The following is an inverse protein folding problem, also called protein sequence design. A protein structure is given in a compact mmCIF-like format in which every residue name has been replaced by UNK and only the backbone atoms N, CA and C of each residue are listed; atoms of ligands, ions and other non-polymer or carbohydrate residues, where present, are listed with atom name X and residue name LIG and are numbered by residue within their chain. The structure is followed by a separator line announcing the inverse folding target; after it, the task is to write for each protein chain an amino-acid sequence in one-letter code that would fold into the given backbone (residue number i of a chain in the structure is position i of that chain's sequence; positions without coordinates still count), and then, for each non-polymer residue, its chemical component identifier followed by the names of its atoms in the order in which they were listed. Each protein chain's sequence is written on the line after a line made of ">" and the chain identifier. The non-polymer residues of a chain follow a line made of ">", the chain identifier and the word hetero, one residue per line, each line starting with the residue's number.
data_IF_540680063456
#
_entry.id   IF_540680063456
#
_cell.length_a   1.000
_cell.length_b   1.000
_cell.length_c   1.000
_cell.angle_alpha   90.00
_cell.angle_beta   90.00
_cell.angle_gamma   90.00
#
_symmetry.space_group_name_H-M   'P 1'
#
loop_
_entity.id
_entity.type
_entity.pdbx_description
1 polymer ?
#
# COMPACT_ATOMS: atom_id res chain seq x y z
N UNK A 1 -39.19 19.27 33.46
CA UNK A 1 -38.90 18.05 33.74
C UNK A 1 -39.71 16.99 32.37
N UNK A 2 -38.73 16.71 31.45
CA UNK A 2 -39.03 15.86 30.25
C UNK A 2 -37.71 15.35 29.91
N UNK A 3 -37.64 14.25 30.31
CA UNK A 3 -37.24 13.13 29.52
C UNK A 3 -37.08 13.05 27.91
N UNK A 4 -36.44 12.88 27.16
CA UNK A 4 -35.97 12.64 25.67
C UNK A 4 -34.94 11.68 25.77
N UNK A 5 -35.26 10.25 25.88
CA UNK A 5 -34.69 9.12 26.07
C UNK A 5 -34.67 8.39 24.47
N UNK A 6 -33.63 8.22 24.17
CA UNK A 6 -32.83 7.30 23.33
C UNK A 6 -33.97 6.50 22.13
N UNK A 7 -33.82 6.25 21.49
CA UNK A 7 -33.97 5.37 20.32
C UNK A 7 -33.45 5.28 18.84
N UNK A 8 -31.82 5.21 18.85
CA UNK A 8 -31.63 5.07 18.11
C UNK A 8 -30.89 3.62 17.15
N UNK A 9 -32.13 3.53 16.36
CA UNK A 9 -32.18 1.87 16.66
C UNK A 9 -31.06 1.48 15.45
N UNK A 10 -30.54 0.63 15.61
CA UNK A 10 -29.35 -0.18 14.53
C UNK A 10 -29.62 -0.29 13.49
N UNK A 11 -30.03 0.19 11.89
CA UNK A 11 -29.81 -0.29 10.73
C UNK A 11 -28.28 -0.85 10.03
N UNK A 12 -27.76 -1.72 10.28
CA UNK A 12 -26.46 -2.68 9.83
C UNK A 12 -27.34 -3.05 8.07
N UNK A 13 -26.69 -2.58 7.31
CA UNK A 13 -26.79 -3.26 5.74
C UNK A 13 -25.81 -4.17 5.37
N UNK A 14 -26.34 -5.40 5.89
CA UNK A 14 -25.53 -6.70 5.39
C UNK A 14 -26.08 -6.93 4.07
N UNK A 15 -25.41 -6.38 3.40
CA UNK A 15 -24.48 -7.22 1.56
C UNK A 15 -23.98 -7.47 1.18
N UNK A 16 -24.06 -8.86 0.91
CA UNK A 16 -22.94 -9.60 1.04
C UNK A 16 -22.22 -9.13 -0.21
N UNK A 17 -20.93 -9.04 0.22
CA UNK A 17 -19.83 -9.30 -0.58
C UNK A 17 -19.12 -10.54 -0.97
N UNK A 18 -19.47 -11.05 -2.21
CA UNK A 18 -18.99 -12.34 -3.39
C UNK A 18 -18.23 -12.12 -3.54
N UNK A 19 -16.49 -12.84 -3.37
CA UNK A 19 -15.68 -12.77 -3.86
C UNK A 19 -15.63 -13.49 -4.94
N UNK A 20 -15.74 -13.37 -6.02
CA UNK A 20 -16.15 -14.24 -7.51
C UNK A 20 -13.98 -14.59 -7.76
N UNK A 21 -13.20 -15.30 -6.97
CA UNK A 21 -12.15 -15.66 -7.50
C UNK A 21 -12.01 -15.97 -8.40
N UNK A 22 -11.74 -15.69 -9.66
CA UNK A 22 -11.35 -16.23 -10.89
C UNK A 22 -9.78 -16.29 -10.87
N UNK A 23 -8.76 -17.02 -10.01
CA UNK A 23 -7.50 -17.51 -10.68
C UNK A 23 -7.21 -18.36 -11.81
N UNK A 24 -7.30 -16.88 -12.52
CA UNK A 24 -6.56 -17.71 -13.84
C UNK A 24 -5.00 -17.85 -13.49
N UNK A 25 -4.37 -18.97 -13.67
CA UNK A 25 -3.15 -19.45 -13.07
C UNK A 25 -1.95 -18.93 -14.90
N UNK A 26 -1.72 -17.98 -13.95
CA UNK A 26 -0.65 -17.32 -15.11
C UNK A 26 1.11 -17.92 -14.56
N UNK A 27 1.26 -19.12 -15.42
CA UNK A 27 2.53 -19.17 -15.55
C UNK A 27 3.94 -18.41 -15.15
N UNK A 28 4.94 -18.79 -13.85
CA UNK A 28 5.82 -18.13 -13.83
C UNK A 28 6.62 -18.09 -14.28
N UNK A 29 6.92 -16.56 -15.21
CA UNK A 29 8.10 -16.68 -16.15
C UNK A 29 9.46 -16.47 -15.29
N UNK A 30 10.39 -17.59 -16.03
CA UNK A 30 11.44 -17.82 -15.54
C UNK A 30 12.35 -16.52 -15.81
N UNK A 31 13.22 -15.84 -14.31
CA UNK A 31 14.26 -14.79 -14.38
C UNK A 31 15.17 -15.53 -14.77
N UNK A 32 15.93 -15.23 -16.18
CA UNK A 32 17.32 -15.96 -16.68
C UNK A 32 18.06 -14.90 -15.82
N UNK A 33 19.43 -15.85 -15.09
CA UNK A 33 19.95 -14.96 -14.83
C UNK A 33 20.63 -14.02 -15.13
N UNK A 34 20.59 -12.79 -14.67
CA UNK A 34 22.23 -11.78 -14.91
C UNK A 34 23.01 -11.76 -13.33
N UNK A 35 23.92 -12.42 -13.21
CA UNK A 35 24.81 -12.50 -12.45
C UNK A 35 25.60 -11.04 -12.74
N UNK A 36 26.19 -10.50 -11.96
CA UNK A 36 27.22 -9.60 -11.97
C UNK A 36 27.16 -8.50 -10.33
N UNK A 37 27.40 -8.69 -9.47
CA UNK A 37 27.52 -7.92 -8.84
C UNK A 37 29.13 -7.90 -8.22
N UNK A 38 30.14 -7.29 -7.87
CA UNK A 38 30.01 -6.14 -7.06
C UNK A 38 30.94 -5.33 -7.41
N UNK A 39 31.43 -4.12 -5.86
CA UNK A 39 32.46 -3.03 -6.00
C UNK A 39 32.20 -2.25 -7.02
N UNK A 40 32.06 -0.55 -6.60
CA UNK A 40 32.70 0.31 -5.72
C UNK A 40 32.19 0.84 -5.02
N UNK A 41 32.53 1.15 -3.46
CA UNK A 41 32.12 2.07 -2.94
C UNK A 41 33.67 3.37 -2.67
N UNK A 42 32.86 4.56 -2.75
CA UNK A 42 33.86 5.52 -2.37
C UNK A 42 33.09 6.90 -2.68
N UNK A 43 32.17 7.58 -1.79
CA UNK A 43 32.76 8.71 -1.12
C UNK A 43 33.19 10.01 -2.31
N UNK A 44 31.97 10.99 -1.58
CA UNK A 44 32.41 12.22 -2.10
C UNK A 44 30.94 12.99 -1.85
N UNK A 45 31.42 13.83 -0.60
CA UNK A 45 30.63 14.87 -0.66
C UNK A 45 31.08 15.86 -1.84
N UNK A 46 30.83 17.02 -2.20
CA UNK A 46 30.43 17.69 -2.31
C UNK A 46 29.88 18.72 -3.43
N UNK A 47 29.89 20.05 -3.60
CA UNK A 47 29.21 20.72 -4.39
C UNK A 47 28.33 20.94 -5.55
N UNK A 48 27.03 22.07 -4.96
CA UNK A 48 26.46 22.92 -6.39
C UNK A 48 27.07 23.37 -7.27
N UNK A 49 26.92 22.55 -9.04
CA UNK A 49 26.36 23.24 -9.71
C UNK A 49 25.68 22.96 -10.42
N UNK A 50 24.79 24.00 -10.79
CA UNK A 50 23.55 24.26 -11.86
C UNK A 50 24.02 23.46 -12.87
N UNK A 51 23.86 22.33 -13.51
CA UNK A 51 23.41 21.79 -14.78
C UNK A 51 22.65 22.40 -15.91
N UNK A 52 22.67 23.35 -16.46
CA UNK A 52 21.80 24.03 -17.62
C UNK A 52 21.49 22.41 -18.50
N UNK A 53 20.21 22.50 -18.80
CA UNK A 53 19.39 21.22 -19.20
C UNK A 53 19.84 21.74 -20.84
N UNK A 54 20.18 20.50 -21.54
CA UNK A 54 20.42 21.61 -23.14
C UNK A 54 19.09 21.17 -23.60
N UNK A 55 18.58 22.18 -24.35
CA UNK A 55 17.56 22.76 -25.21
C UNK A 55 17.70 21.19 -26.20
N UNK A 56 16.29 20.68 -26.03
CA UNK A 56 16.48 19.68 -27.39
C UNK A 56 16.62 20.33 -29.10
N UNK A 57 17.26 20.20 -29.73
CA UNK A 57 17.70 20.48 -31.08
C UNK A 57 16.66 20.19 -31.45
N UNK A 58 15.95 21.52 -32.86
CA UNK A 58 14.61 20.90 -33.42
C UNK A 58 15.30 20.21 -34.63
N UNK A 59 14.93 18.84 -34.97
CA UNK A 59 14.54 18.69 -36.02
C UNK A 59 14.11 19.28 -37.60
N UNK A 60 15.11 18.77 -38.22
CA UNK A 60 15.11 19.73 -39.70
C UNK A 60 13.72 19.41 -40.67
N UNK A 61 12.73 20.10 -40.37
CA UNK A 61 11.38 20.21 -41.11
C UNK A 61 12.33 20.14 -42.61
N UNK A 62 11.87 19.24 -44.10
CA UNK A 62 11.69 19.23 -45.32
C UNK A 62 10.94 20.70 -45.46
N UNK A 63 12.21 21.22 -46.39
CA UNK A 63 11.10 22.58 -47.08
C UNK A 63 11.20 22.14 -48.65
N UNK A 64 9.76 22.23 -48.57
CA UNK A 64 9.50 22.08 -50.39
C UNK A 64 9.98 23.55 -51.03
N UNK A 65 11.03 23.61 -51.63
CA UNK A 65 12.27 24.74 -52.54
C UNK A 65 10.50 24.70 -53.70
N UNK A 66 11.01 25.87 -54.30
CA UNK A 66 10.22 26.33 -55.34
C UNK A 66 10.91 26.25 -56.89
N UNK A 67 10.22 25.83 -58.07
CA UNK A 67 10.96 25.98 -59.26
C UNK A 67 11.38 24.88 -60.37
N UNK A 68 10.08 25.41 -61.06
CA UNK A 68 10.12 26.15 -62.25
C UNK A 68 10.63 25.35 -63.50
N UNK A 69 10.15 24.95 -64.70
CA UNK A 69 10.29 24.87 -65.98
C UNK A 69 11.45 25.14 -66.62
N UNK A 70 11.57 24.03 -67.43
CA UNK A 70 12.32 24.04 -68.84
C UNK A 70 11.54 22.33 -69.65
N UNK A 71 11.18 23.18 -71.00
CA UNK A 71 11.52 23.87 -71.82
C UNK A 71 12.64 22.99 -72.51
N UNK A 72 12.42 22.11 -73.90
CA UNK A 72 13.53 21.21 -74.74
C UNK A 72 12.89 20.39 -75.25
N UNK A 73 12.15 20.13 -76.79
CA UNK A 73 12.91 20.64 -77.54
C UNK A 73 13.65 19.58 -78.45
N UNK A 74 13.53 19.13 -79.36
CA UNK A 74 14.35 18.05 -80.61
C UNK A 74 14.75 16.81 -79.85
N UNK A 75 14.92 15.73 -80.66
CA UNK A 75 14.17 15.51 -82.26
C UNK A 75 14.66 13.94 -82.39
N UNK A 76 13.97 13.35 -83.52
CA UNK A 76 14.17 12.12 -84.27
C UNK A 76 13.43 11.05 -84.67
N UNK A 77 12.87 10.83 -85.43
CA UNK A 77 12.61 9.88 -86.26
C UNK A 77 12.46 8.53 -85.81
N UNK A 78 11.23 7.70 -86.59
CA UNK A 78 11.56 6.79 -87.92
C UNK A 78 10.08 6.36 -88.32
N UNK A 79 9.26 6.61 -88.99
CA UNK A 79 9.50 5.89 -90.89
C UNK A 79 8.65 4.63 -90.71
N UNK A 80 7.21 4.93 -91.04
CA UNK A 80 6.35 3.64 -91.44
C UNK A 80 5.11 4.23 -91.89
N UNK A 81 5.00 4.63 -93.36
CA UNK A 81 4.42 4.36 -94.22
C UNK A 81 3.24 3.07 -94.85
N UNK A 82 2.01 3.91 -94.92
CA UNK A 82 1.35 3.41 -95.60
C UNK A 82 0.01 4.13 -96.00
N UNK A 83 -0.01 4.28 -97.63
CA UNK A 83 -0.59 5.34 -98.71
C UNK A 83 -2.45 5.27 -98.42
N UNK A 84 -3.54 6.17 -98.84
CA UNK A 84 -4.58 6.16 -98.92
C UNK A 84 -4.73 5.80 -99.90
N UNK A 85 -5.89 5.17 -100.98
CA UNK A 85 -6.40 4.52 -102.01
C UNK A 85 -7.06 5.66 -103.00
N UNK A 86 -6.30 6.31 -104.12
CA UNK A 86 -6.73 7.75 -105.09
C UNK A 86 -8.42 7.93 -105.25
N UNK A 87 -8.64 8.95 -106.65
CA UNK A 87 -9.35 9.09 -107.14
C UNK A 87 -9.03 9.01 -108.43
N UNK A 88 -9.60 8.44 -109.24
CA UNK A 88 -9.78 8.04 -110.56
C UNK A 88 -10.78 8.41 -111.22
N UNK A 89 -11.03 9.72 -112.53
CA UNK A 89 -10.16 10.13 -113.54
C UNK A 89 -11.19 9.28 -115.27
N UNK A 90 -11.90 10.21 -115.46
CA UNK A 90 -12.05 10.08 -117.35
C UNK A 90 -11.86 8.96 -117.64
N UNK A 91 -12.53 8.31 -118.53
CA UNK A 91 -11.88 7.59 -119.70
C UNK A 91 -13.23 8.05 -121.08
N UNK A 92 -12.58 8.73 -122.03
CA UNK A 92 -13.25 8.95 -122.83
C UNK A 92 -12.97 7.47 -124.04
N UNK A 93 -13.92 7.47 -124.75
CA UNK A 93 -13.42 7.21 -126.18
C UNK A 93 -14.31 5.22 -126.80
N UNK A 94 -14.86 5.35 -127.61
CA UNK A 94 -15.51 5.47 -129.15
C UNK A 94 -16.09 4.54 -129.80
N UNK A 95 -16.68 5.00 -130.59
CA UNK A 95 -17.17 4.18 -132.02
C UNK A 95 -17.89 2.51 -131.68
N UNK A 96 -18.78 2.22 -132.34
CA UNK A 96 -19.37 2.31 -133.62
C UNK A 96 -20.05 0.68 -133.77
N UNK A 97 -21.25 1.11 -134.80
CA UNK A 97 -21.96 0.46 -135.46
C UNK A 97 -23.35 -0.96 -134.60
N UNK A 98 -24.63 -0.18 -134.95
CA UNK A 98 -25.34 -1.10 -135.88
C UNK A 98 -26.43 -0.14 -136.21
N UNK A 99 -26.87 0.56 -137.36
CA UNK A 99 -28.20 0.41 -137.73
C UNK A 99 -28.62 -0.57 -137.90
N UNK A 100 -29.82 -1.34 -137.42
CA UNK A 100 -30.96 -2.52 -139.07
C UNK A 100 -31.80 -2.10 -137.47
N UNK A 101 -33.25 -2.27 -138.30
CA UNK A 101 -34.81 -3.09 -138.09
C UNK A 101 -35.62 -1.48 -137.58
N UNK A 102 -36.03 -0.93 -138.65
CA UNK A 102 -37.07 0.01 -138.51
C UNK A 102 -38.23 -0.87 -139.34
N UNK A 103 -39.38 -0.78 -138.82
CA UNK A 103 -40.48 -1.81 -139.70
C UNK A 103 -40.89 -2.75 -138.67
N UNK A 104 -42.23 -2.14 -137.54
CA UNK A 104 -43.25 -3.79 -137.47
C UNK A 104 -43.95 -2.55 -136.05
N UNK A 105 -45.37 -2.75 -135.85
CA UNK A 105 -46.23 -2.38 -135.23
C UNK A 105 -46.36 -0.80 -134.06
N UNK A 106 -47.28 -0.22 -134.76
CA UNK A 106 -47.63 0.62 -134.29
C UNK A 106 -48.56 0.62 -133.01
N UNK A 107 -48.73 -0.51 -132.02
CA UNK A 107 -49.80 -0.56 -131.16
C UNK A 107 -49.02 -1.25 -130.08
N UNK A 108 -47.09 -0.76 -129.71
CA UNK A 108 -46.69 -1.32 -128.58
C UNK A 108 -46.18 0.03 -128.20
N UNK A 109 -46.25 1.25 -129.03
CA UNK A 109 -45.48 2.90 -128.29
C UNK A 109 -47.10 2.99 -126.97
N UNK A 110 -48.29 2.61 -126.90
CA UNK A 110 -48.96 2.56 -125.72
C UNK A 110 -48.24 1.66 -124.49
N UNK A 111 -48.04 0.62 -124.85
CA UNK A 111 -47.59 -0.42 -123.55
C UNK A 111 -46.17 -0.21 -123.66
N UNK A 112 -45.01 0.80 -124.18
CA UNK A 112 -44.19 1.55 -123.82
C UNK A 112 -44.28 2.60 -122.70
N UNK A 113 -45.48 3.17 -123.59
CA UNK A 113 -45.40 4.78 -122.44
C UNK A 113 -46.03 3.98 -121.11
N UNK A 114 -47.06 2.99 -121.08
CA UNK A 114 -47.81 2.58 -119.65
C UNK A 114 -46.45 1.45 -118.80
N UNK A 115 -45.47 1.26 -119.60
CA UNK A 115 -44.10 0.57 -119.07
C UNK A 115 -43.24 1.55 -118.57
N UNK A 116 -43.14 2.71 -119.29
CA UNK A 116 -42.19 3.98 -118.80
C UNK A 116 -42.94 4.82 -117.51
N UNK A 117 -43.71 4.88 -117.53
CA UNK A 117 -44.62 5.35 -116.23
C UNK A 117 -44.89 4.87 -115.00
N UNK A 118 -44.95 3.01 -115.18
CA UNK A 118 -45.16 2.27 -114.20
C UNK A 118 -43.68 2.07 -113.66
N UNK A 119 -42.30 2.18 -114.34
CA UNK A 119 -40.60 2.26 -114.63
C UNK A 119 -40.63 3.43 -113.53
N UNK A 120 -40.92 4.49 -114.18
CA UNK A 120 -40.89 5.96 -113.43
C UNK A 120 -41.60 6.08 -111.64
N UNK A 121 -43.09 5.52 -111.64
CA UNK A 121 -43.34 5.30 -110.39
C UNK A 121 -42.68 4.00 -109.49
N UNK A 122 -42.05 3.16 -110.03
CA UNK A 122 -41.19 2.41 -109.45
C UNK A 122 -40.03 3.28 -108.41
N UNK A 123 -39.20 3.70 -109.39
CA UNK A 123 -38.38 4.15 -109.36
C UNK A 123 -38.23 4.88 -108.09
N UNK A 124 -39.48 6.39 -108.36
CA UNK A 124 -39.79 7.20 -107.22
C UNK A 124 -40.22 6.64 -105.99
N UNK A 125 -40.86 5.82 -106.46
CA UNK A 125 -41.19 4.55 -105.29
C UNK A 125 -39.93 4.08 -104.08
N UNK A 126 -39.05 3.60 -104.64
CA UNK A 126 -37.34 3.24 -104.43
C UNK A 126 -36.52 4.42 -104.09
N UNK A 127 -36.48 5.96 -104.48
CA UNK A 127 -35.81 6.45 -103.97
C UNK A 127 -36.67 7.33 -103.36
N UNK A 128 -38.00 6.84 -102.70
CA UNK A 128 -38.91 7.56 -101.45
C UNK A 128 -38.83 6.68 -100.49
N UNK A 129 -38.07 5.49 -100.88
CA UNK A 129 -37.59 4.41 -99.44
C UNK A 129 -36.37 4.48 -99.34
N UNK A 130 -35.41 5.02 -99.74
CA UNK A 130 -34.52 5.38 -99.66
C UNK A 130 -34.30 6.49 -98.93
N UNK A 131 -34.96 7.71 -99.38
CA UNK A 131 -34.96 8.85 -98.44
C UNK A 131 -35.14 8.56 -97.39
N UNK A 132 -36.23 7.84 -97.14
CA UNK A 132 -37.14 7.80 -95.79
C UNK A 132 -36.91 6.37 -94.85
N UNK A 133 -35.16 5.66 -95.53
CA UNK A 133 -34.49 4.81 -94.78
C UNK A 133 -32.98 6.05 -94.37
N UNK A 134 -33.15 7.06 -94.83
CA UNK A 134 -31.85 7.30 -94.60
C UNK A 134 -32.27 8.45 -93.51
N UNK A 135 -33.12 8.87 -93.65
CA UNK A 135 -33.94 10.02 -92.26
C UNK A 135 -34.16 9.16 -91.30
N UNK A 136 -34.96 8.09 -91.19
CA UNK A 136 -34.54 7.38 -90.23
C UNK A 136 -33.41 6.82 -89.69
N UNK A 137 -32.03 6.68 -90.36
CA UNK A 137 -30.85 6.59 -89.98
C UNK A 137 -30.27 7.55 -88.99
N UNK A 138 -30.56 8.87 -90.00
CA UNK A 138 -30.12 10.28 -89.30
C UNK A 138 -30.68 10.33 -88.16
N UNK A 139 -32.60 9.97 -87.85
CA UNK A 139 -32.89 10.13 -86.41
C UNK A 139 -32.96 9.01 -85.68
N UNK A 140 -32.17 8.01 -85.61
CA UNK A 140 -31.74 7.08 -85.09
C UNK A 140 -29.92 7.50 -84.12
N UNK A 141 -29.46 7.99 -85.48
CA UNK A 141 -27.72 8.40 -85.24
C UNK A 141 -27.86 9.58 -84.18
N UNK A 142 -28.77 10.79 -84.30
CA UNK A 142 -29.07 11.88 -83.59
C UNK A 142 -29.80 11.24 -82.14
N UNK A 143 -30.35 10.66 -82.07
CA UNK A 143 -31.24 9.77 -80.86
C UNK A 143 -30.14 9.45 -80.19
N UNK A 144 -29.37 8.01 -80.67
CA UNK A 144 -28.29 7.65 -80.18
C UNK A 144 -26.88 8.60 -79.93
N UNK A 145 -26.57 10.01 -80.28
CA UNK A 145 -26.13 11.24 -79.96
C UNK A 145 -26.26 11.80 -78.88
N UNK A 146 -27.62 11.76 -78.62
CA UNK A 146 -28.58 12.60 -77.69
C UNK A 146 -28.33 11.52 -76.14
N UNK A 147 -28.54 10.25 -76.48
CA UNK A 147 -28.57 9.61 -75.48
C UNK A 147 -26.96 8.99 -75.08
N UNK A 148 -26.21 9.61 -75.49
CA UNK A 148 -24.47 9.15 -75.14
C UNK A 148 -24.26 10.47 -74.89
N UNK A 149 -25.01 11.80 -74.62
CA UNK A 149 -24.42 12.97 -74.79
C UNK A 149 -25.51 13.13 -72.78
N UNK A 150 -26.63 12.68 -72.58
CA UNK A 150 -27.20 12.36 -71.62
C UNK A 150 -26.55 11.43 -70.91
N UNK A 151 -26.43 10.46 -70.95
CA UNK A 151 -25.00 9.66 -69.99
C UNK A 151 -24.13 9.93 -69.62
N UNK A 152 -23.60 10.56 -70.26
CA UNK A 152 -21.94 11.61 -70.14
C UNK A 152 -22.29 12.29 -69.43
N UNK A 153 -23.23 13.74 -69.40
CA UNK A 153 -23.83 14.48 -68.45
C UNK A 153 -23.96 13.95 -66.91
N UNK A 154 -24.92 12.72 -66.90
CA UNK A 154 -24.98 12.31 -65.75
C UNK A 154 -24.43 11.38 -65.11
N UNK A 155 -23.37 11.30 -65.87
CA UNK A 155 -22.20 10.16 -65.27
C UNK A 155 -21.38 11.28 -64.78
N UNK A 156 -21.26 12.51 -65.24
CA UNK A 156 -20.20 13.97 -64.81
C UNK A 156 -21.25 14.55 -63.44
N UNK A 157 -22.75 14.61 -63.66
CA UNK A 157 -23.12 14.82 -62.52
C UNK A 157 -23.03 13.80 -60.93
N UNK A 158 -23.16 12.86 -61.69
CA UNK A 158 -22.67 11.66 -60.42
C UNK A 158 -21.18 11.88 -59.48
N UNK A 159 -19.88 12.14 -60.67
CA UNK A 159 -18.84 12.56 -60.10
C UNK A 159 -18.97 13.41 -59.77
N UNK A 160 -19.28 14.79 -59.36
CA UNK A 160 -19.92 15.64 -58.94
C UNK A 160 -19.81 15.62 -57.74
N UNK A 161 -21.19 14.87 -57.49
CA UNK A 161 -21.92 14.82 -56.28
C UNK A 161 -20.48 13.84 -55.60
N UNK A 162 -20.16 12.56 -56.19
CA UNK A 162 -19.42 11.59 -55.74
C UNK A 162 -18.09 12.66 -54.40
N UNK A 163 -17.52 13.46 -55.59
CA UNK A 163 -16.11 14.19 -54.95
C UNK A 163 -16.55 15.30 -53.97
N UNK A 164 -17.85 15.72 -54.32
CA UNK A 164 -18.46 16.93 -53.04
C UNK A 164 -18.97 15.73 -51.93
N UNK A 165 -19.69 14.96 -51.63
CA UNK A 165 -19.36 13.83 -50.28
C UNK A 165 -17.87 13.64 -50.13
N UNK A 166 -17.51 13.18 -50.51
CA UNK A 166 -15.91 12.94 -50.34
C UNK A 166 -15.23 14.01 -49.27
N UNK A 167 -15.41 15.44 -49.81
CA UNK A 167 -14.57 16.20 -49.19
C UNK A 167 -15.98 16.80 -48.23
N UNK A 168 -16.89 16.25 -48.25
CA UNK A 168 -17.76 16.23 -46.56
C UNK A 168 -17.20 15.49 -45.43
N UNK A 169 -17.04 14.23 -46.27
CA UNK A 169 -16.23 13.36 -45.24
C UNK A 169 -14.92 13.85 -45.06
N UNK A 170 -14.52 14.05 -45.70
CA UNK A 170 -12.41 14.83 -45.00
C UNK A 170 -13.02 15.88 -44.50
N UNK A 171 -13.67 16.49 -43.82
CA UNK A 171 -14.21 17.75 -43.29
C UNK A 171 -14.47 17.30 -41.93
N UNK A 172 -15.65 16.52 -42.00
CA UNK A 172 -16.06 15.93 -40.97
C UNK A 172 -15.14 15.11 -40.29
N UNK A 173 -13.96 14.48 -40.65
CA UNK A 173 -12.65 13.70 -40.46
C UNK A 173 -11.53 14.23 -39.96
N UNK A 174 -11.65 15.61 -40.22
CA UNK A 174 -10.62 16.70 -39.60
C UNK A 174 -11.49 17.56 -38.21
N UNK A 175 -12.84 17.50 -38.40
CA UNK A 175 -13.25 18.43 -37.30
C UNK A 175 -13.04 17.17 -36.00
N UNK A 176 -13.38 16.17 -36.36
CA UNK A 176 -13.25 14.95 -35.37
C UNK A 176 -12.27 15.37 -34.71
N UNK A 177 -11.28 15.32 -35.55
CA UNK A 177 -9.41 14.84 -35.03
C UNK A 177 -9.03 16.02 -34.74
N UNK A 178 -9.37 17.24 -34.32
CA UNK A 178 -9.18 18.22 -33.82
C UNK A 178 -9.64 18.27 -32.54
N UNK A 179 -11.17 18.19 -32.13
CA UNK A 179 -12.07 17.65 -31.08
C UNK A 179 -11.25 16.87 -30.36
N UNK A 180 -10.68 15.85 -30.85
CA UNK A 180 -10.19 14.87 -30.24
C UNK A 180 -8.85 15.10 -29.41
N UNK A 181 -7.83 15.88 -30.43
CA UNK A 181 -6.77 16.93 -29.75
C UNK A 181 -7.06 17.50 -28.35
N UNK A 182 -8.69 18.34 -28.79
CA UNK A 182 -8.40 19.27 -27.56
C UNK A 182 -8.90 18.57 -26.20
N UNK A 183 -9.88 17.30 -26.69
CA UNK A 183 -10.17 16.13 -25.56
C UNK A 183 -8.48 15.08 -25.03
N UNK A 184 -7.59 15.62 -26.09
CA UNK A 184 -6.10 14.69 -25.05
C UNK A 184 -5.93 16.38 -24.51
N UNK A 185 -6.06 17.03 -24.68
CA UNK A 185 -5.24 18.41 -24.00
C UNK A 185 -6.19 18.89 -22.54
N UNK A 186 -7.46 18.74 -22.62
CA UNK A 186 -7.94 18.16 -21.53
C UNK A 186 -7.82 17.08 -20.68
N UNK A 187 -7.48 16.44 -20.98
CA UNK A 187 -7.47 14.99 -19.92
C UNK A 187 -5.54 15.35 -19.62
N UNK A 188 -4.91 15.82 -20.42
CA UNK A 188 -3.77 16.34 -19.52
C UNK A 188 -3.80 17.30 -19.00
N UNK A 189 -4.29 18.53 -18.79
CA UNK A 189 -4.52 19.36 -17.78
C UNK A 189 -5.07 18.50 -16.41
N UNK A 190 -6.29 18.26 -16.53
CA UNK A 190 -6.71 17.14 -15.54
C UNK A 190 -5.60 16.71 -15.22
N UNK A 191 -4.90 15.98 -15.93
CA UNK A 191 -3.98 14.85 -15.13
C UNK A 191 -2.71 16.05 -14.55
N UNK A 192 -2.70 17.12 -14.74
CA UNK A 192 -1.77 18.24 -13.85
C UNK A 192 -1.87 18.95 -12.87
N UNK A 193 -3.39 19.06 -13.44
CA UNK A 193 -4.45 19.33 -11.70
C UNK A 193 -4.34 18.35 -10.82
N UNK A 194 -4.56 17.00 -11.28
CA UNK A 194 -4.48 16.46 -10.07
C UNK A 194 -3.07 15.82 -9.37
N UNK A 195 -1.98 16.09 -9.84
CA UNK A 195 -0.91 15.51 -9.71
C UNK A 195 -0.19 16.39 -8.80
N UNK A 196 -1.16 18.17 -8.77
CA UNK A 196 -0.82 19.26 -8.27
C UNK A 196 -1.96 19.12 -6.71
N UNK A 197 -3.03 18.64 -7.19
CA UNK A 197 -3.87 18.05 -5.80
C UNK A 197 -3.33 17.09 -4.40
N UNK A 198 -2.70 15.68 -5.82
CA UNK A 198 -1.81 14.93 -4.59
C UNK A 198 -0.58 15.68 -4.39
N UNK A 199 0.02 16.52 -4.79
CA UNK A 199 1.66 17.25 -3.88
C UNK A 199 0.89 17.84 -2.77
N UNK A 200 -0.16 18.96 -2.97
CA UNK A 200 -0.84 19.43 -1.85
C UNK A 200 -1.56 18.29 -0.33
N UNK A 201 -2.25 17.39 -1.12
CA UNK A 201 -2.36 16.37 0.35
C UNK A 201 -1.07 15.92 0.84
N UNK A 202 0.05 15.54 -0.09
CA UNK A 202 1.31 15.00 0.54
C UNK A 202 1.93 15.82 1.85
N UNK A 203 1.66 16.84 1.08
CA UNK A 203 2.61 18.21 2.21
C UNK A 203 1.80 18.73 2.93
N UNK A 204 0.50 18.63 3.08
CA UNK A 204 -0.37 18.75 4.19
C UNK A 204 -0.25 17.37 5.30
N UNK A 205 -0.13 16.01 4.87
CA UNK A 205 0.52 14.76 5.66
C UNK A 205 1.75 14.80 6.38
N UNK A 206 2.66 15.75 5.74
CA UNK A 206 3.96 16.35 6.04
C UNK A 206 3.63 16.75 6.88
N UNK A 207 2.91 18.23 7.01
CA UNK A 207 3.01 19.12 8.26
C UNK A 207 2.26 18.21 9.27
N UNK A 208 0.93 17.39 9.34
CA UNK A 208 0.47 16.58 9.97
C UNK A 208 1.42 16.17 10.64
N UNK A 209 2.46 15.25 10.19
CA UNK A 209 3.10 14.42 11.09
C UNK A 209 4.36 15.16 12.01
N UNK A 210 5.13 16.32 11.17
CA UNK A 210 5.34 17.28 11.93
C UNK A 210 5.13 17.55 13.09
N UNK A 211 3.87 17.91 13.16
CA UNK A 211 2.95 18.57 14.31
C UNK A 211 2.78 17.27 15.24
N UNK A 212 2.47 16.07 15.01
CA UNK A 212 2.12 14.71 16.08
C UNK A 212 4.30 14.45 16.01
N UNK A 213 4.97 14.92 15.52
CA UNK A 213 6.14 14.69 16.10
C UNK A 213 6.71 15.46 17.11
N UNK A 214 6.17 16.64 17.22
CA UNK A 214 6.53 17.88 17.75
C UNK A 214 5.58 17.45 19.52
N UNK A 215 4.78 17.31 19.09
CA UNK A 215 3.29 16.83 20.09
C UNK A 215 3.88 16.01 20.90
N UNK A 216 4.74 14.98 20.39
CA UNK A 216 4.95 13.61 21.07
C UNK A 216 6.31 14.21 21.93
N UNK A 217 7.09 15.14 21.24
CA UNK A 217 8.11 15.13 21.96
C UNK A 217 8.36 16.37 23.20
N UNK A 218 6.91 17.28 22.82
CA UNK A 218 6.02 17.84 24.10
C UNK A 218 6.12 16.69 25.40
N UNK A 219 5.32 15.94 24.70
CA UNK A 219 4.74 14.50 26.19
C UNK A 219 6.16 14.12 26.45
N UNK A 220 7.13 13.73 25.89
CA UNK A 220 8.10 13.08 26.54
C UNK A 220 8.84 14.29 27.79
N UNK A 221 9.10 15.49 27.29
CA UNK A 221 9.45 16.31 28.48
C UNK A 221 8.08 16.54 29.57
N UNK A 222 7.12 16.52 29.08
CA UNK A 222 5.96 16.47 30.21
C UNK A 222 6.14 14.99 30.72
N UNK A 223 6.44 14.12 30.75
CA UNK A 223 6.51 12.91 31.28
C UNK A 223 8.00 12.95 32.13
N UNK A 224 8.68 13.26 31.43
CA UNK A 224 10.13 13.55 32.60
C UNK A 224 9.98 14.32 33.28
N UNK A 225 9.59 15.50 33.52
CA UNK A 225 8.85 15.81 34.14
C UNK A 225 8.16 15.83 35.36
N UNK A 226 6.97 15.01 35.36
CA UNK A 226 6.10 13.67 35.88
C UNK A 226 7.04 13.20 36.94
N UNK A 227 8.09 12.23 36.27
CA UNK A 227 9.10 11.51 36.75
C UNK A 227 10.05 12.11 37.94
N UNK A 228 10.60 13.13 37.45
CA UNK A 228 11.16 14.22 38.23
C UNK A 228 10.35 14.57 39.35
N UNK A 229 9.38 15.11 38.93
CA UNK A 229 8.69 15.34 40.48
C UNK A 229 7.95 14.23 41.36
N UNK A 230 7.96 13.30 40.59
CA UNK A 230 7.75 11.95 41.34
C UNK A 230 9.16 11.35 42.54
N UNK A 231 10.00 11.46 41.54
CA UNK A 231 11.28 11.01 42.28
C UNK A 231 11.48 12.35 43.49
N UNK A 232 11.57 13.72 43.20
CA UNK A 232 11.78 14.69 44.27
C UNK A 232 10.40 14.10 45.42
N UNK A 233 9.53 13.95 45.26
CA UNK A 233 8.32 13.61 46.24
C UNK A 233 9.03 12.45 47.01
N UNK A 234 9.15 11.26 46.30
CA UNK A 234 9.28 10.26 47.26
C UNK A 234 11.23 10.36 47.98
N UNK A 235 11.54 11.09 47.68
CA UNK A 235 12.96 11.57 48.43
C UNK A 235 12.76 12.02 49.38
N UNK A 236 11.60 13.06 48.98
CA UNK A 236 11.16 13.87 50.32
C UNK A 236 10.32 12.93 51.69
N UNK A 237 9.38 12.21 50.67
CA UNK A 237 8.59 11.21 52.10
C UNK A 237 9.53 10.44 52.50
N UNK A 238 10.91 9.57 51.73
CA UNK A 238 11.93 8.71 52.45
C UNK A 238 12.60 9.88 53.63
N UNK A 239 13.02 11.02 53.77
CA UNK A 239 13.85 12.09 54.03
C UNK A 239 13.17 12.14 55.61
N UNK A 240 11.65 12.68 55.16
CA UNK A 240 10.89 12.74 56.56
C UNK A 240 10.26 11.12 57.15
N UNK A 241 10.57 9.88 56.67
CA UNK A 241 10.66 8.90 57.06
C UNK A 241 11.51 8.30 57.99
N UNK A 242 12.50 8.63 57.71
CA UNK A 242 14.56 8.44 57.86
C UNK A 242 14.55 9.40 59.33
N UNK A 243 13.58 10.67 59.28
CA UNK A 243 13.78 11.53 60.09
C UNK A 243 12.72 11.40 61.86
N UNK A 244 11.48 10.58 61.13
CA UNK A 244 10.86 10.23 61.99
C UNK A 244 10.91 8.66 62.67
N UNK A 245 11.87 7.74 62.05
CA UNK A 245 12.97 6.95 62.66
C UNK A 245 13.71 7.50 63.82
N UNK A 246 14.59 8.40 63.63
CA UNK A 246 15.53 8.76 63.87
C UNK A 246 15.20 9.45 65.59
N UNK A 247 13.91 10.39 65.35
CA UNK A 247 13.27 10.65 66.59
C UNK A 247 12.89 9.34 67.59
N UNK A 248 12.29 8.51 66.98
CA UNK A 248 11.61 7.01 67.55
C UNK A 248 12.72 6.84 67.80
N UNK A 249 13.98 6.35 67.65
CA UNK A 249 15.15 6.08 68.34
C UNK A 249 15.63 6.91 69.43
N UNK A 250 15.82 8.24 69.34
CA UNK A 250 16.23 9.36 70.14
C UNK A 250 15.20 8.79 71.19
N UNK A 251 14.27 9.11 71.19
CA UNK A 251 13.03 8.96 72.50
C UNK A 251 12.83 7.52 73.21
N UNK A 252 13.59 6.56 72.47
CA UNK A 252 13.32 5.23 72.96
C UNK A 252 14.57 5.13 74.03
N UNK A 253 15.84 5.26 73.46
CA UNK A 253 17.05 5.32 74.24
C UNK A 253 16.65 6.48 75.41
N UNK A 254 15.77 7.80 75.78
CA UNK A 254 15.79 8.32 76.83
C UNK A 254 14.58 7.81 77.58
N UNK A 255 13.95 6.62 77.27
CA UNK A 255 13.13 5.86 77.94
C UNK A 255 13.90 4.76 78.62
N UNK A 256 15.03 4.50 77.90
CA UNK A 256 15.88 3.48 78.47
C UNK A 256 16.96 3.74 79.34
N UNK A 257 16.95 4.91 79.38
CA UNK A 257 17.76 5.97 80.40
C UNK A 257 17.07 6.18 81.44
N UNK A 258 15.86 6.73 81.54
CA UNK A 258 14.91 6.61 82.50
C UNK A 258 14.24 5.88 83.47
N UNK A 259 14.35 4.16 82.63
CA UNK A 259 13.86 3.35 82.93
C UNK A 259 15.34 3.08 83.97
N UNK A 260 16.89 2.89 83.02
CA UNK A 260 17.44 2.90 83.99
C UNK A 260 17.90 3.34 85.63
N UNK A 261 17.69 4.88 85.21
CA UNK A 261 17.45 5.74 87.00
C UNK A 261 16.48 5.25 87.71
N UNK A 262 15.33 4.98 87.34
CA UNK A 262 14.36 3.96 88.30
C UNK A 262 14.73 3.14 88.77
N UNK A 263 15.67 1.91 87.56
CA UNK A 263 15.90 0.44 88.33
C UNK A 263 17.13 1.05 89.54
N UNK A 264 18.13 2.04 89.15
CA UNK A 264 18.69 2.31 89.70
C UNK A 264 18.35 2.93 91.33
N UNK A 265 17.64 3.89 91.62
CA UNK A 265 16.93 4.10 92.47
C UNK A 265 16.28 2.83 93.37
N UNK A 266 14.93 2.17 92.90
CA UNK A 266 14.50 1.20 93.44
C UNK A 266 15.75 0.27 93.83
N UNK A 267 16.70 -0.39 93.33
CA UNK A 267 18.17 -1.02 93.78
C UNK A 267 18.84 -0.50 95.03
N UNK A 268 18.83 0.93 95.39
CA UNK A 268 19.25 1.35 95.89
C UNK A 268 18.14 1.40 97.41
N UNK A 269 17.32 1.33 96.79
CA UNK A 269 16.08 1.54 98.05
C UNK A 269 16.14 0.14 99.05
N UNK A 270 16.47 -1.13 97.69
CA UNK A 270 16.21 -2.44 98.53
C UNK A 270 17.96 -2.66 99.20
N UNK A 271 18.61 -2.24 98.86
CA UNK A 271 19.68 -2.16 99.51
C UNK A 271 19.72 -1.64 100.79
N UNK A 272 19.04 -0.37 100.84
CA UNK A 272 19.15 0.31 102.21
C UNK A 272 18.21 -0.89 103.00
N UNK A 273 16.71 -1.11 102.36
CA UNK A 273 16.10 -1.97 103.25
C UNK A 273 16.61 -3.04 103.47
N UNK A 274 17.34 -3.76 102.56
CA UNK A 274 18.20 -5.21 102.93
C UNK A 274 19.47 -4.69 104.59
N UNK A 275 19.79 -3.40 104.52
CA UNK A 275 21.16 -2.94 105.38
C UNK A 275 19.95 -3.16 106.90
N UNK A 276 18.75 -2.32 106.52
CA UNK A 276 18.18 -2.15 107.82
C UNK A 276 17.87 -3.27 108.38
N UNK A 277 17.30 -4.43 107.37
CA UNK A 277 16.75 -5.73 108.05
C UNK A 277 18.36 -6.40 109.00
N UNK A 278 19.58 -6.15 108.23
CA UNK A 278 20.26 -7.01 108.45
C UNK A 278 21.07 -6.24 110.04
N UNK A 279 20.77 -4.69 109.77
CA UNK A 279 21.06 -3.98 111.46
C UNK A 279 19.57 -4.28 112.50
N UNK A 280 18.75 -4.78 111.90
CA UNK A 280 17.46 -5.26 112.44
C UNK A 280 17.87 -6.76 113.27
N UNK A 281 18.20 -7.92 112.31
CA UNK A 281 18.67 -8.44 112.85
C UNK A 281 19.54 -9.14 113.15
N UNK A 282 20.90 -8.09 113.65
CA UNK A 282 22.13 -7.92 114.31
C UNK A 282 21.78 -7.37 115.72
N UNK A 283 20.62 -6.45 115.74
CA UNK A 283 20.28 -6.00 117.17
C UNK A 283 19.30 -6.97 117.92
N UNK A 284 18.53 -8.16 117.17
CA UNK A 284 17.75 -9.15 117.86
C UNK A 284 18.55 -10.56 118.02
N UNK A 285 19.90 -10.19 117.32
CA UNK A 285 20.91 -11.32 117.73
C UNK A 285 21.48 -10.59 118.96
N UNK A 286 21.70 -9.58 119.20
CA UNK A 286 22.76 -9.08 120.22
C UNK A 286 22.02 -8.82 121.54
N UNK A 287 20.33 -8.57 121.19
CA UNK A 287 19.58 -9.29 122.25
C UNK A 287 19.09 -10.57 122.81
N UNK A 288 18.88 -11.23 121.27
CA UNK A 288 18.85 -12.58 121.66
C UNK A 288 20.22 -13.40 122.52
N UNK A 289 21.43 -13.17 121.91
CA UNK A 289 22.74 -13.09 122.80
C UNK A 289 22.50 -12.29 124.54
N UNK A 290 21.81 -11.33 124.59
CA UNK A 290 21.83 -10.91 125.66
C UNK A 290 20.89 -11.68 126.44
N UNK A 291 19.71 -12.64 125.94
CA UNK A 291 19.03 -12.83 126.83
C UNK A 291 19.07 -14.71 126.92
N UNK A 292 20.04 -15.15 125.85
CA UNK A 292 21.10 -16.16 125.90
C UNK A 292 22.24 -16.04 127.11
N UNK A 293 23.17 -14.74 127.28
CA UNK A 293 23.78 -14.16 128.37
C UNK A 293 22.80 -14.47 129.71
N UNK A 294 21.54 -14.06 129.81
CA UNK A 294 21.18 -13.84 130.81
C UNK A 294 20.50 -15.04 131.32
N UNK A 295 19.72 -16.03 130.03
CA UNK A 295 19.54 -17.86 130.26
C UNK A 295 20.88 -18.34 130.65
N UNK A 296 21.99 -18.09 130.10
CA UNK A 296 23.30 -18.64 130.28
C UNK A 296 23.58 -18.38 131.30
N UNK A 297 23.25 -17.56 132.05
CA UNK A 297 23.75 -17.10 133.28
C UNK A 297 22.37 -17.81 134.53
N UNK A 298 21.49 -18.21 133.98
CA UNK A 298 20.09 -19.03 134.66
C UNK A 298 20.12 -20.25 134.36
N UNK A 299 21.20 -20.78 133.21
CA UNK A 299 21.27 -21.89 132.64
C UNK A 299 22.74 -22.75 133.49
N UNK A 300 23.66 -21.59 133.78
CA UNK A 300 25.41 -22.41 134.78
C UNK A 300 24.98 -22.49 136.29
N UNK A 301 23.22 -22.16 136.73
CA UNK A 301 22.84 -22.89 137.82
C UNK A 301 22.12 -23.93 137.35
N UNK A 302 21.37 -23.93 136.21
CA UNK A 302 20.52 -25.66 135.64
C UNK A 302 21.60 -26.82 135.13
N UNK A 303 22.52 -26.48 134.34
CA UNK A 303 23.05 -27.21 133.15
C UNK A 303 24.16 -27.72 133.59
N UNK A 304 24.31 -28.18 134.62
CA UNK A 304 25.33 -28.86 135.29
C UNK A 304 24.54 -30.58 135.73
N UNK A 305 23.47 -30.61 134.72
CA UNK A 305 22.99 -32.01 134.74
C UNK A 305 22.14 -32.18 133.34
N UNK A 306 23.03 -33.29 132.64
CA UNK A 306 22.70 -33.81 131.09
C UNK A 306 23.68 -33.25 130.13
N UNK A 307 24.64 -33.72 129.81
CA UNK A 307 25.23 -33.94 129.04
C UNK A 307 24.60 -35.05 127.54
N UNK A 308 24.87 -35.05 126.23
CA UNK A 308 24.84 -36.08 125.44
C UNK A 308 24.38 -36.76 124.64
N UNK A 309 24.57 -36.55 123.23
CA UNK A 309 23.89 -37.17 122.01
C UNK A 309 23.62 -35.90 120.55
N UNK A 310 24.69 -35.99 120.12
CA UNK A 310 24.50 -36.58 118.95
C UNK A 310 23.95 -35.54 117.43
N UNK A 311 25.17 -34.95 116.28
CA UNK A 311 25.17 -35.51 115.13
C UNK A 311 24.19 -35.08 113.90
N UNK A 312 24.14 -35.45 113.21
CA UNK A 312 24.34 -35.49 111.84
C UNK A 312 23.84 -34.94 110.34
N UNK A 313 24.43 -34.24 109.50
CA UNK A 313 24.65 -34.50 108.05
C UNK A 313 23.18 -33.60 107.00
N UNK A 314 23.32 -33.06 106.26
CA UNK A 314 23.93 -33.62 104.59
C UNK A 314 23.74 -32.92 103.61
N UNK A 315 24.69 -31.89 102.83
CA UNK A 315 24.75 -31.85 101.71
C UNK A 315 23.48 -31.75 99.97
N UNK A 316 23.62 -30.68 99.32
CA UNK A 316 23.78 -31.34 97.68
C UNK A 316 22.38 -31.01 97.06
N UNK A 317 22.04 -30.83 95.52
CA UNK A 317 23.01 -31.07 94.92
C UNK A 317 22.39 -30.08 93.84
N UNK A 318 23.03 -29.53 92.46
CA UNK A 318 23.09 -29.33 91.27
C UNK A 318 21.60 -29.87 90.28
N UNK A 319 21.30 -29.61 88.92
CA UNK A 319 21.69 -29.71 87.65
C UNK A 319 20.20 -29.24 86.55
N UNK A 320 21.05 -28.72 85.27
CA UNK A 320 20.85 -28.70 84.27
C UNK A 320 19.29 -28.34 83.22
N UNK A 321 20.04 -28.08 81.64
CA UNK A 321 18.95 -28.68 80.89
C UNK A 321 18.19 -27.93 79.92
N UNK A 322 18.52 -27.18 78.74
CA UNK A 322 18.78 -27.76 77.23
C UNK A 322 17.90 -27.79 76.33
N UNK A 323 18.37 -27.56 75.10
CA UNK A 323 17.89 -27.71 73.61
C UNK A 323 16.85 -26.67 73.05
N UNK A 324 17.73 -26.08 71.67
CA UNK A 324 17.63 -26.52 70.19
C UNK A 324 16.17 -27.13 69.49
N UNK A 325 15.99 -26.71 68.47
CA UNK A 325 16.49 -26.10 67.45
C UNK A 325 15.46 -26.43 65.91
N UNK A 326 15.55 -25.44 65.12
CA UNK A 326 14.78 -25.73 63.76
C UNK A 326 15.49 -24.76 62.45
N UNK A 327 15.58 -24.86 61.46
CA UNK A 327 15.05 -25.17 60.58
C UNK A 327 14.95 -25.82 59.34
N UNK A 328 14.14 -26.60 58.49
CA UNK A 328 13.39 -26.54 57.52
C UNK A 328 14.09 -26.25 56.00
N UNK A 329 14.05 -26.87 55.40
CA UNK A 329 13.94 -26.97 53.46
C UNK A 329 12.76 -26.39 52.89
N UNK A 330 13.19 -26.25 51.57
CA UNK A 330 12.11 -25.44 50.72
C UNK A 330 12.71 -26.96 49.31
N UNK A 331 11.85 -27.83 48.76
CA UNK A 331 11.42 -28.52 47.71
C UNK A 331 11.03 -27.97 46.77
N UNK A 332 12.06 -28.25 45.12
CA UNK A 332 11.44 -27.70 43.74
C UNK A 332 9.98 -28.48 43.61
N UNK A 333 9.14 -27.86 43.10
CA UNK A 333 7.85 -28.39 42.39
C UNK A 333 7.85 -27.66 41.19
N UNK A 334 8.27 -28.64 39.83
CA UNK A 334 7.34 -28.43 38.79
C UNK A 334 6.27 -28.80 38.60
N UNK A 335 5.62 -27.71 38.41
CA UNK A 335 4.13 -27.10 37.80
C UNK A 335 4.57 -27.59 36.39
N UNK A 336 4.09 -28.51 35.35
CA UNK A 336 3.51 -28.29 34.14
C UNK A 336 2.41 -27.20 33.75
N UNK A 337 2.74 -26.04 33.41
CA UNK A 337 1.85 -24.79 33.18
C UNK A 337 1.91 -25.05 31.39
N UNK A 338 0.53 -25.47 31.14
CA UNK A 338 0.33 -25.38 29.62
C UNK A 338 0.91 -23.90 29.37
N UNK A 339 1.44 -24.02 28.25
CA UNK A 339 1.65 -22.61 28.03
C UNK A 339 0.73 -21.53 27.31
N UNK A 340 0.08 -20.99 27.57
CA UNK A 340 -0.75 -20.27 26.71
C UNK A 340 0.00 -19.30 25.67
N UNK A 341 -0.84 -19.27 24.09
CA UNK A 341 -0.20 -18.74 23.36
C UNK A 341 0.54 -17.51 23.60
N UNK A 342 -0.29 -16.40 24.76
CA UNK A 342 0.02 -15.09 25.51
C UNK A 342 1.39 -15.19 26.00
N UNK A 343 1.60 -16.29 26.59
CA UNK A 343 3.09 -16.23 27.22
C UNK A 343 3.94 -16.71 25.74
N UNK A 344 3.89 -17.30 25.65
CA UNK A 344 4.80 -17.63 24.06
C UNK A 344 5.18 -16.45 23.80
N UNK A 345 4.03 -15.79 23.01
CA UNK A 345 4.58 -14.36 22.55
C UNK A 345 5.37 -13.23 23.49
N UNK A 346 5.43 -13.20 24.58
CA UNK A 346 6.08 -12.36 25.70
C UNK A 346 7.45 -12.92 25.46
N UNK A 347 8.07 -14.18 24.96
CA UNK A 347 9.40 -15.08 25.13
C UNK A 347 10.22 -14.36 23.90
N UNK A 348 11.42 -14.22 23.82
CA UNK A 348 12.38 -13.62 23.29
C UNK A 348 12.68 -14.71 22.33
N UNK A 349 13.19 -14.39 21.06
CA UNK A 349 13.56 -15.30 19.85
C UNK A 349 14.87 -16.19 20.45
N UNK A 350 15.56 -15.73 21.31
CA UNK A 350 16.90 -16.82 21.92
C UNK A 350 16.19 -17.44 23.08
N UNK A 351 15.13 -17.31 24.03
CA UNK A 351 14.62 -18.19 25.05
C UNK A 351 13.39 -19.58 23.96
N UNK A 352 12.99 -19.34 23.07
CA UNK A 352 11.76 -19.87 21.98
C UNK A 352 12.81 -20.43 21.21
N UNK A 353 14.29 -21.04 21.18
CA UNK A 353 15.27 -21.40 20.73
C UNK A 353 15.90 -22.59 21.71
N UNK A 354 15.91 -21.70 22.90
CA UNK A 354 16.26 -22.79 24.02
C UNK A 354 15.48 -24.30 24.18
N UNK A 355 13.67 -23.40 24.18
CA UNK A 355 12.97 -24.51 24.74
C UNK A 355 12.87 -25.74 23.41
N UNK A 356 12.77 -25.02 22.21
CA UNK A 356 12.51 -25.96 21.07
C UNK A 356 13.55 -27.07 20.78
N UNK A 357 14.92 -26.54 20.92
CA UNK A 357 16.39 -27.57 21.05
C UNK A 357 15.85 -28.43 22.21
N UNK A 358 15.22 -27.89 23.44
CA UNK A 358 15.44 -29.54 24.56
C UNK A 358 14.27 -29.94 24.41
N UNK A 359 13.36 -29.49 23.76
CA UNK A 359 12.39 -30.74 22.78
C UNK A 359 12.93 -31.18 21.53
N UNK A 360 13.64 -31.16 21.23
CA UNK A 360 14.33 -31.38 19.78
C UNK A 360 13.82 -31.57 18.55
N UNK A 361 13.06 -29.93 18.47
CA UNK A 361 12.40 -29.83 17.42
C UNK A 361 13.15 -28.77 16.72
N UNK A 362 12.67 -27.92 15.03
CA UNK A 362 14.13 -27.42 14.45
C UNK A 362 13.60 -26.28 15.04
N UNK A 363 14.42 -25.43 15.51
CA UNK A 363 15.41 -24.24 15.46
C UNK A 363 15.84 -23.28 14.83
N UNK A 364 14.98 -23.24 13.21
CA UNK A 364 15.08 -21.80 12.16
C UNK A 364 13.89 -21.73 11.75
N UNK A 365 13.70 -19.95 11.96
CA UNK A 365 12.34 -19.54 10.83
C UNK A 365 12.43 -18.22 11.72
N UNK A 366 10.95 -17.64 11.35
CA UNK A 366 10.77 -16.06 11.63
C UNK A 366 10.39 -16.51 13.49
N UNK A 367 9.65 -15.60 14.09
CA UNK A 367 9.54 -15.92 15.44
C UNK A 367 8.23 -16.53 15.60
N UNK A 368 7.26 -15.91 14.76
CA UNK A 368 5.61 -16.60 14.99
C UNK A 368 5.75 -17.96 14.16
N UNK A 369 6.61 -18.88 13.44
CA UNK A 369 7.07 -20.11 13.33
C UNK A 369 7.82 -20.97 14.26
N UNK A 370 8.01 -20.43 15.44
CA UNK A 370 8.74 -20.94 16.24
C UNK A 370 7.83 -20.90 17.48
N UNK A 371 6.82 -20.27 17.74
CA UNK A 371 5.71 -20.23 18.81
C UNK A 371 4.83 -21.50 18.15
N UNK A 372 4.19 -21.34 16.77
CA UNK A 372 3.18 -22.55 16.35
C UNK A 372 3.91 -23.78 16.72
N UNK A 373 5.42 -24.37 16.32
CA UNK A 373 5.79 -25.36 16.59
C UNK A 373 6.41 -26.07 17.93
N UNK A 374 5.86 -24.83 18.60
CA UNK A 374 5.78 -25.03 20.18
C UNK A 374 4.84 -25.35 20.65
N UNK A 375 3.23 -25.08 20.41
CA UNK A 375 2.19 -25.12 19.79
C UNK A 375 1.62 -26.17 19.45
N UNK A 376 1.89 -26.63 18.16
CA UNK A 376 2.10 -27.76 17.82
C UNK A 376 2.70 -28.87 18.71
N UNK A 377 3.79 -28.98 19.14
CA UNK A 377 4.04 -29.98 19.97
C UNK A 377 3.48 -30.45 20.81
N UNK A 378 2.45 -29.13 21.69
CA UNK A 378 1.56 -29.47 23.21
C UNK A 378 0.34 -30.39 22.58
N UNK A 379 0.17 -30.48 21.28
CA UNK A 379 -1.29 -30.59 20.93
C UNK A 379 -0.57 -32.40 20.07
N UNK A 380 0.26 -32.71 20.34
CA UNK A 380 1.11 -34.34 20.04
C UNK A 380 0.80 -34.94 20.90
#
# INVERSE_FOLDING_TARGET
>A
ASLVILALAALSPAAAFTPVRSVRALKPIKPMGGAASPLFAADAEADAKTVENPKPKPKPTPTPGPAASKKGAADAADAAKAPPPPPTAEVKSADAEADIAKIIAPDEEAEAKAAAEEAKAKAEAEAAKTKAAAEKKKQEAEAAAAAKAKAKAEAQAAAVKAAAEKKQEEEKAKKAYLDALKAQEELKEKRVRAKKEEAAVEEKWKKQAARQADDEKRARVAAAAVQEATAKATAKAKAEADAATATAVAEKKKQEETAAAAAATKAKATAEAEAEKKKAAEREKAAAAKRSAEAQAAAAVEAKKQATAETTASSGKRKAKAAAAAPAVPAAGGGGVAMNRDALTKLTVPLLKVELKARGLKVGGKKAELIERLMDSESQ
#
